data_IF_544236297015
#
_entry.id   IF_544236297015
#
_cell.length_a   1.000
_cell.length_b   1.000
_cell.length_c   1.000
_cell.angle_alpha   90.00
_cell.angle_beta   90.00
_cell.angle_gamma   90.00
#
_symmetry.space_group_name_H-M   'P 1'
#
loop_
_entity.id
_entity.type
_entity.pdbx_description
1 polymer ?
#
# COMPACT_ATOMS: atom_id res chain seq x y z
N UNK A 1 -18.18 -12.55 -13.40
CA UNK A 1 -17.42 -11.57 -13.02
C UNK A 1 -16.40 -12.51 -12.12
N UNK A 2 -14.70 -12.13 -12.27
CA UNK A 2 -14.08 -13.37 -11.89
C UNK A 2 -13.91 -13.10 -10.77
N UNK A 3 -13.45 -14.41 -9.97
CA UNK A 3 -12.99 -13.99 -8.59
C UNK A 3 -11.71 -14.05 -8.49
N UNK A 4 -11.93 -13.50 -7.15
CA UNK A 4 -10.32 -13.11 -6.78
C UNK A 4 -9.92 -12.81 -5.05
N UNK A 5 -8.70 -13.35 -4.76
CA UNK A 5 -9.14 -13.30 -3.43
C UNK A 5 -8.02 -12.02 -2.64
N UNK A 6 -8.96 -12.07 -1.48
CA UNK A 6 -8.24 -10.10 -0.85
C UNK A 6 -8.15 -11.36 0.46
N UNK A 7 -6.58 -10.29 0.75
CA UNK A 7 -5.85 -11.48 2.12
C UNK A 7 -6.02 -10.21 3.12
N UNK A 8 -6.76 -10.56 4.33
CA UNK A 8 -6.52 -9.08 5.65
C UNK A 8 -5.94 -9.95 7.01
N UNK A 9 -4.86 -9.25 7.21
CA UNK A 9 -4.21 -10.03 8.31
C UNK A 9 -4.09 -8.75 9.54
N UNK A 10 -4.83 -8.73 10.44
CA UNK A 10 -4.94 -8.01 11.55
C UNK A 10 -3.85 -8.14 12.89
N UNK A 11 -3.41 -7.00 13.09
CA UNK A 11 -1.79 -6.82 14.40
C UNK A 11 -0.84 -7.52 13.02
N UNK A 12 -0.83 -7.19 11.84
CA UNK A 12 0.14 -7.23 11.03
C UNK A 12 1.70 -7.40 11.78
N UNK A 13 1.88 -6.05 12.15
CA UNK A 13 3.65 -5.62 12.90
C UNK A 13 3.42 -5.73 14.58
N UNK A 14 4.23 -6.19 14.68
CA UNK A 14 4.57 -6.16 16.34
C UNK A 14 4.43 -4.10 16.39
N UNK A 15 4.05 -3.98 18.06
CA UNK A 15 3.51 -2.63 18.89
C UNK A 15 4.81 -1.61 18.09
N UNK A 16 6.09 -2.29 18.22
CA UNK A 16 7.19 -1.36 18.46
C UNK A 16 6.99 -0.89 16.37
N UNK A 17 7.31 -1.94 15.63
CA UNK A 17 7.24 -1.39 14.19
C UNK A 17 5.86 -0.80 14.03
N UNK A 18 4.82 -0.72 14.10
CA UNK A 18 3.71 -0.38 14.22
C UNK A 18 3.65 0.85 14.72
N UNK A 19 4.32 1.68 15.80
CA UNK A 19 4.32 3.12 16.33
C UNK A 19 5.69 3.70 15.36
N UNK A 20 6.70 3.44 14.88
CA UNK A 20 7.47 3.52 14.34
C UNK A 20 7.18 3.85 12.92
N UNK A 21 6.14 2.99 12.15
CA UNK A 21 5.46 3.55 10.96
C UNK A 21 4.71 4.69 11.28
N UNK A 22 3.92 5.53 12.17
CA UNK A 22 2.98 6.23 12.81
C UNK A 22 4.44 7.59 12.67
N UNK A 23 5.18 7.25 13.67
CA UNK A 23 6.26 8.38 13.77
C UNK A 23 6.64 9.01 13.01
N UNK A 24 7.49 7.71 11.97
CA UNK A 24 7.88 8.94 10.51
C UNK A 24 7.03 9.39 9.37
N UNK A 25 5.76 8.41 9.80
CA UNK A 25 4.91 8.99 8.61
C UNK A 25 4.51 10.79 9.05
N UNK A 26 4.71 10.73 10.28
CA UNK A 26 4.58 12.47 10.94
C UNK A 26 5.55 13.17 10.45
N UNK A 27 6.92 13.15 10.80
CA UNK A 27 7.78 13.59 10.78
C UNK A 27 8.34 13.80 9.18
N UNK A 28 8.14 12.34 8.44
CA UNK A 28 8.37 12.62 6.98
C UNK A 28 7.40 13.25 6.32
N UNK A 29 6.17 13.46 6.67
CA UNK A 29 4.72 14.13 5.69
C UNK A 29 4.23 13.29 4.62
N UNK A 30 5.03 12.11 5.23
CA UNK A 30 4.08 10.92 4.59
C UNK A 30 5.27 10.84 3.28
N UNK A 31 6.06 11.23 2.99
CA UNK A 31 7.45 10.78 1.68
C UNK A 31 8.28 10.37 2.32
N UNK A 32 8.94 9.35 1.67
CA UNK A 32 10.67 8.91 2.07
C UNK A 32 11.17 8.90 1.61
N UNK A 33 11.29 9.48 -0.09
CA UNK A 33 12.38 10.13 -0.77
C UNK A 33 11.79 10.64 -1.72
N UNK A 34 12.52 11.81 -2.40
CA UNK A 34 11.52 12.72 -3.85
C UNK A 34 11.34 11.89 -4.33
N UNK A 35 10.08 12.36 -5.60
CA UNK A 35 9.69 11.26 -6.55
C UNK A 35 10.76 11.28 -7.70
N UNK A 36 10.61 10.72 -8.59
CA UNK A 36 10.81 10.22 -9.94
C UNK A 36 10.98 11.59 -11.08
N UNK A 37 11.49 11.88 -10.70
CA UNK A 37 11.73 13.41 -12.34
C UNK A 37 10.29 14.12 -12.26
N UNK A 38 10.34 14.41 -10.54
CA UNK A 38 8.89 15.12 -10.13
C UNK A 38 7.99 15.10 -10.83
N UNK A 39 7.55 13.66 -10.80
CA UNK A 39 6.27 12.39 -10.87
C UNK A 39 6.31 11.96 -9.14
N UNK A 40 5.01 11.85 -9.02
CA UNK A 40 4.40 11.00 -7.58
C UNK A 40 5.21 9.68 -7.73
N UNK A 41 6.52 9.20 -8.09
CA UNK A 41 6.49 7.94 -7.94
C UNK A 41 7.27 7.51 -7.11
N UNK A 42 7.63 6.56 -6.32
CA UNK A 42 8.24 6.24 -5.02
C UNK A 42 8.74 5.23 -4.97
N UNK A 43 9.57 4.77 -5.78
CA UNK A 43 10.04 3.40 -6.63
C UNK A 43 11.36 3.52 -5.43
N UNK A 44 11.53 2.14 -4.98
CA UNK A 44 12.58 1.59 -3.86
C UNK A 44 13.32 0.22 -4.29
N UNK A 45 14.73 0.57 -4.94
CA UNK A 45 15.23 -1.23 -5.60
C UNK A 45 15.54 -2.03 -4.22
N UNK A 46 15.76 -3.10 -3.87
CA UNK A 46 15.86 -3.59 -2.72
C UNK A 46 16.95 -3.45 -1.54
N UNK A 47 17.92 -2.79 -2.71
CA UNK A 47 19.44 -2.21 -1.81
C UNK A 47 19.24 -0.98 -1.44
N UNK A 48 18.07 -0.21 -1.87
CA UNK A 48 17.80 1.09 -1.25
C UNK A 48 17.21 1.37 -0.44
N UNK A 49 17.82 2.14 0.82
CA UNK A 49 16.94 2.86 2.13
C UNK A 49 16.18 3.74 2.00
N UNK A 50 15.22 3.47 3.16
CA UNK A 50 14.43 4.77 3.39
C UNK A 50 14.10 4.65 4.88
N UNK A 51 13.04 5.74 5.55
CA UNK A 51 13.00 5.66 6.92
C UNK A 51 12.63 4.60 7.56
N UNK A 52 10.98 3.98 6.88
CA UNK A 52 10.61 2.51 7.49
C UNK A 52 10.91 1.77 6.40
N UNK A 53 12.22 1.39 6.31
CA UNK A 53 12.56 0.36 5.05
C UNK A 53 12.30 -1.16 5.64
N UNK A 54 12.85 -1.36 7.42
CA UNK A 54 13.01 -2.80 7.64
C UNK A 54 11.17 -2.85 8.31
N UNK A 55 10.64 -1.63 8.37
CA UNK A 55 8.95 -2.26 8.37
C UNK A 55 8.48 -2.76 7.26
N UNK A 56 8.54 -1.70 6.05
CA UNK A 56 8.38 -2.33 4.78
C UNK A 56 8.73 -3.79 4.33
N UNK A 57 9.95 -4.05 4.61
CA UNK A 57 10.16 -5.05 4.43
C UNK A 57 9.47 -6.32 5.27
N UNK A 58 8.52 -5.79 6.62
CA UNK A 58 8.18 -6.98 7.26
C UNK A 58 7.19 -7.21 6.61
N UNK A 59 6.07 -6.27 5.93
CA UNK A 59 4.84 -6.06 5.40
C UNK A 59 5.11 -7.23 4.05
N UNK A 60 5.87 -6.72 3.40
CA UNK A 60 6.55 -7.38 2.06
C UNK A 60 6.37 -9.01 2.45
N UNK A 61 7.10 -9.31 3.60
CA UNK A 61 7.54 -11.00 3.95
C UNK A 61 5.96 -11.12 4.56
N UNK A 62 5.27 -10.63 4.65
CA UNK A 62 4.21 -11.37 5.48
C UNK A 62 3.12 -11.46 4.11
N UNK A 63 3.05 -9.97 3.32
CA UNK A 63 2.35 -10.44 1.96
C UNK A 63 2.51 -11.34 1.18
N UNK A 64 4.18 -11.84 1.42
CA UNK A 64 4.60 -12.82 0.10
C UNK A 64 4.30 -14.46 0.83
N UNK A 65 3.75 -14.63 2.01
CA UNK A 65 3.09 -15.49 2.26
C UNK A 65 1.88 -16.08 1.58
N UNK A 66 0.73 -15.18 0.79
CA UNK A 66 -0.10 -15.04 0.54
C UNK A 66 0.15 -14.81 -0.92
N UNK A 67 0.61 -14.06 -1.59
CA UNK A 67 0.99 -13.98 -3.07
C UNK A 67 2.30 -14.10 -3.32
N UNK A 68 2.96 -14.18 -4.27
CA UNK A 68 4.18 -15.13 -4.85
C UNK A 68 4.80 -13.73 -5.31
N UNK A 69 5.81 -13.35 -4.58
CA UNK A 69 6.34 -11.95 -4.76
C UNK A 69 8.07 -11.87 -5.17
N UNK A 70 8.44 -13.36 -4.92
CA UNK A 70 9.63 -13.57 -5.43
C UNK A 70 10.27 -12.72 -6.51
N UNK A 71 9.67 -12.96 -7.84
CA UNK A 71 10.33 -12.04 -9.19
C UNK A 71 10.55 -10.86 -8.67
N UNK A 72 9.61 -9.95 -7.80
CA UNK A 72 10.25 -8.78 -8.03
C UNK A 72 11.37 -8.15 -7.75
N UNK A 73 11.25 -7.28 -8.39
CA UNK A 73 12.76 -6.71 -7.93
C UNK A 73 12.81 -5.71 -7.14
N UNK A 74 11.75 -4.82 -6.47
CA UNK A 74 11.89 -3.55 -5.93
C UNK A 74 10.18 -3.83 -5.64
N UNK A 75 9.73 -1.85 -4.39
CA UNK A 75 8.27 -1.63 -4.72
C UNK A 75 8.08 0.02 -4.66
N UNK A 76 7.43 -0.08 -4.32
CA UNK A 76 6.59 1.49 -4.65
C UNK A 76 5.70 1.61 -3.51
N UNK A 77 6.40 2.33 -2.57
CA UNK A 77 5.61 3.10 -1.52
C UNK A 77 5.54 4.18 -0.86
N UNK A 78 4.35 4.59 -0.54
CA UNK A 78 4.23 6.01 -0.02
C UNK A 78 3.25 5.32 1.42
N UNK A 79 3.10 7.24 1.80
CA UNK A 79 2.04 7.18 2.76
C UNK A 79 1.04 8.47 3.01
N UNK A 80 -0.35 7.96 3.18
CA UNK A 80 -1.06 9.03 2.68
C UNK A 80 -1.47 9.27 4.53
N UNK A 81 -1.53 10.58 4.64
CA UNK A 81 -2.08 11.16 5.96
C UNK A 81 -3.17 11.38 5.83
N UNK A 82 -4.06 12.17 5.11
CA UNK A 82 -5.27 12.45 5.13
C UNK A 82 -6.30 11.53 4.12
N UNK A 83 -7.14 10.81 3.84
CA UNK A 83 -8.19 10.08 3.23
C UNK A 83 -8.23 11.35 2.54
N UNK A 84 -8.38 11.33 0.79
CA UNK A 84 -9.27 11.87 -0.12
C UNK A 84 -9.77 10.39 -0.95
N UNK A 85 -10.76 10.63 -1.46
CA UNK A 85 -11.11 9.69 -2.33
C UNK A 85 -10.42 9.18 -3.54
N UNK A 86 -9.88 7.92 -3.52
CA UNK A 86 -9.01 7.66 -4.36
C UNK A 86 -9.64 7.29 -6.27
N UNK A 87 -11.38 6.98 -6.04
CA UNK A 87 -11.48 6.57 -7.11
C UNK A 87 -11.36 5.08 -7.23
N UNK A 88 -12.04 4.93 -8.39
CA UNK A 88 -11.55 3.43 -9.26
C UNK A 88 -10.61 3.53 -9.66
N UNK A 89 -9.97 2.64 -9.89
CA UNK A 89 -8.12 2.35 -10.74
C UNK A 89 -7.76 1.19 -10.31
N UNK A 90 -6.77 0.76 -10.84
CA UNK A 90 -5.99 -0.25 -10.83
C UNK A 90 -4.83 -0.23 -10.52
N UNK A 91 -4.31 -0.41 -9.43
CA UNK A 91 -2.68 -0.07 -9.15
C UNK A 91 -1.74 -0.31 -10.83
N UNK A 92 -0.58 0.63 -10.72
CA UNK A 92 0.08 0.35 -11.68
C UNK A 92 1.76 -0.10 -11.53
N UNK A 93 2.39 -0.48 -12.52
CA UNK A 93 3.68 -0.60 -12.00
C UNK A 93 4.15 1.00 -13.10
N UNK A 94 4.17 2.19 -11.79
CA UNK A 94 4.59 3.44 -12.61
C UNK A 94 6.22 3.28 -12.61
N UNK A 95 6.94 2.61 -12.38
CA UNK A 95 8.66 2.85 -12.92
C UNK A 95 8.52 1.83 -14.42
N UNK A 96 7.95 1.11 -14.63
CA UNK A 96 8.01 0.20 -15.82
C UNK A 96 7.01 1.37 -16.71
N UNK A 97 5.92 2.11 -16.24
CA UNK A 97 5.50 3.39 -17.45
C UNK A 97 6.45 4.30 -17.69
N UNK A 98 6.97 4.66 -16.93
CA UNK A 98 7.92 5.90 -16.78
C UNK A 98 9.24 5.26 -18.02
N UNK A 99 9.73 4.01 -17.54
CA UNK A 99 10.80 4.29 -18.26
C UNK A 99 10.79 3.55 -19.57
N UNK A 100 9.74 2.64 -19.49
CA UNK A 100 9.86 1.56 -20.85
C UNK A 100 8.06 1.81 -21.38
N UNK A 101 7.16 3.25 -21.12
CA UNK A 101 6.10 3.53 -21.46
C UNK A 101 5.36 2.12 -21.88
N UNK A 102 5.23 1.39 -21.13
CA UNK A 102 4.13 -0.09 -20.88
C UNK A 102 3.48 0.01 -19.66
N UNK A 103 2.64 -0.15 -19.53
CA UNK A 103 1.24 -0.60 -18.46
C UNK A 103 1.42 -2.21 -18.38
N UNK A 104 1.87 -2.18 -17.05
CA UNK A 104 2.11 -3.38 -16.20
C UNK A 104 1.73 -2.84 -14.71
N UNK A 105 1.03 -4.48 -14.03
CA UNK A 105 0.45 -4.60 -12.39
C UNK A 105 1.46 -5.01 -11.69
N UNK A 106 1.56 -4.01 -10.61
CA UNK A 106 2.48 -5.10 -9.74
C UNK A 106 2.32 -6.52 -9.49
N UNK A 107 2.62 -7.40 -9.03
CA UNK A 107 2.92 -8.54 -8.56
C UNK A 107 1.78 -8.72 -7.12
N UNK A 108 1.86 -7.49 -6.58
CA UNK A 108 1.18 -7.66 -5.22
C UNK A 108 0.95 -6.18 -4.92
N UNK A 109 -0.35 -5.76 -4.23
CA UNK A 109 -0.29 -4.12 -3.83
C UNK A 109 -0.79 -4.57 -2.36
N UNK A 110 -0.62 -3.96 -1.49
CA UNK A 110 -0.98 -4.09 -0.14
C UNK A 110 -1.07 -2.31 0.13
N UNK A 111 -2.27 -2.17 1.30
CA UNK A 111 -2.30 -1.25 2.42
C UNK A 111 -2.70 -1.72 3.35
N UNK A 112 -1.49 -0.62 4.15
CA UNK A 112 -1.76 -0.65 5.77
C UNK A 112 -2.00 0.48 6.23
N UNK A 113 -2.27 0.02 7.34
CA UNK A 113 -3.11 1.28 7.94
C UNK A 113 -2.75 1.42 9.28
N UNK A 114 -1.42 2.17 9.71
CA UNK A 114 -0.85 2.03 10.80
C UNK A 114 -1.17 2.64 12.33
N UNK A 115 -2.41 4.00 11.69
CA UNK A 115 -2.93 4.35 12.67
C UNK A 115 -4.44 4.47 12.05
N UNK A 116 -5.38 3.95 12.55
CA UNK A 116 -6.69 4.49 12.25
C UNK A 116 -7.49 5.45 13.31
N UNK A 117 -8.09 6.23 13.48
CA UNK A 117 -9.00 7.07 14.35
C UNK A 117 -10.35 5.98 15.25
N UNK A 118 -10.52 6.25 15.91
CA UNK A 118 -11.45 5.56 16.55
C UNK A 118 -12.97 5.95 15.82
N UNK A 119 -13.27 7.35 15.77
CA UNK A 119 -14.40 8.28 15.45
C UNK A 119 -13.88 8.07 13.72
N UNK A 120 -13.14 7.28 13.14
CA UNK A 120 -13.60 7.71 11.85
C UNK A 120 -14.30 6.75 11.15
N UNK A 121 -15.30 7.11 10.25
CA UNK A 121 -16.79 7.01 9.49
C UNK A 121 -16.21 7.15 7.57
N UNK A 122 -16.03 6.23 7.04
CA UNK A 122 -16.02 6.11 5.73
C UNK A 122 -14.34 5.87 5.38
N UNK A 123 -13.97 5.86 4.78
CA UNK A 123 -12.64 5.41 4.23
C UNK A 123 -12.39 3.75 3.60
N UNK A 124 -13.37 3.29 3.35
CA UNK A 124 -13.58 2.09 3.61
C UNK A 124 -12.29 1.61 1.68
N UNK A 125 -11.95 1.11 1.85
CA UNK A 125 -11.30 -0.33 1.11
C UNK A 125 -12.59 -0.84 0.15
N UNK A 126 -12.45 -0.30 -1.38
CA UNK A 126 -13.88 -1.07 -1.98
C UNK A 126 -12.89 -2.08 -3.32
N UNK A 127 -13.22 -2.91 -3.66
CA UNK A 127 -13.23 -4.04 -4.15
C UNK A 127 -14.34 -3.75 -5.46
N UNK A 128 -13.84 -4.14 -6.81
CA UNK A 128 -15.08 -4.21 -7.91
C UNK A 128 -16.04 -5.21 -7.59
N UNK A 129 -15.48 -6.07 -6.91
CA UNK A 129 -16.82 -7.97 -6.43
C UNK A 129 -18.07 -6.74 -4.94
N UNK A 130 -17.78 -5.68 -5.01
CA UNK A 130 -18.93 -5.59 -4.06
C UNK A 130 -17.74 -5.51 -2.02
N UNK A 131 -17.07 -6.23 -2.23
CA UNK A 131 -16.16 -6.25 -1.24
C UNK A 131 -16.20 -4.91 -0.43
N UNK A 132 -16.01 -4.62 0.80
CA UNK A 132 -15.86 -3.42 1.73
C UNK A 132 -14.98 -4.06 2.43
N UNK A 133 -13.54 -2.95 2.98
CA UNK A 133 -13.01 -3.52 4.07
C UNK A 133 -12.32 -2.23 4.56
N UNK A 134 -12.77 -2.16 6.23
CA UNK A 134 -12.97 -1.33 7.09
C UNK A 134 -11.57 -1.08 7.47
N UNK A 135 -10.67 0.06 7.31
CA UNK A 135 -10.04 0.39 7.69
C UNK A 135 -9.48 0.06 9.47
N UNK A 136 -8.75 -0.33 9.46
CA UNK A 136 -8.16 -0.85 11.01
C UNK A 136 -6.92 -0.14 11.85
N UNK A 137 -6.38 -0.09 13.08
CA UNK A 137 -5.06 0.04 13.25
C UNK A 137 -4.41 -1.37 13.11
N UNK A 138 -3.09 -1.29 12.40
CA UNK A 138 -1.97 -2.44 11.99
C UNK A 138 -3.07 -3.38 11.47
N UNK A 139 -3.73 -2.81 10.42
CA UNK A 139 -3.98 -4.02 9.46
C UNK A 139 -3.43 -4.08 7.84
N UNK A 140 -3.40 -4.83 7.85
CA UNK A 140 -2.70 -5.14 6.11
C UNK A 140 -3.15 -5.65 5.49
N UNK A 141 -4.13 -5.12 4.39
CA UNK A 141 -4.63 -5.55 3.22
C UNK A 141 -4.29 -6.02 2.15
N UNK A 142 -3.93 -7.63 1.39
CA UNK A 142 -3.18 -7.79 0.35
C UNK A 142 -3.73 -8.00 -0.82
N UNK A 143 -3.62 -7.77 -2.55
CA UNK A 143 -4.50 -8.08 -3.13
C UNK A 143 -3.78 -8.23 -4.07
N UNK A 144 -3.97 -9.49 -5.47
CA UNK A 144 -2.98 -9.07 -6.47
C UNK A 144 -3.18 -8.30 -7.55
N UNK A 145 -2.68 -8.37 -8.76
CA UNK A 145 -2.64 -7.53 -9.55
C UNK A 145 -3.61 -7.34 -10.56
N UNK A 146 -3.78 -6.13 -10.87
CA UNK A 146 -5.25 -5.88 -12.08
C UNK A 146 -6.64 -5.56 -11.42
N UNK A 147 -6.83 -5.70 -9.93
CA UNK A 147 -7.88 -5.40 -9.37
C UNK A 147 -8.60 -4.03 -9.14
N UNK A 148 -9.55 -3.70 -9.64
CA UNK A 148 -9.93 -2.66 -9.43
C UNK A 148 -10.66 -2.18 -8.23
N UNK A 149 -9.89 -1.68 -7.47
CA UNK A 149 -10.81 -0.59 -6.25
C UNK A 149 -10.83 0.77 -6.27
N UNK A 150 -11.08 0.53 -5.30
CA UNK A 150 -11.69 2.75 -4.48
C UNK A 150 -11.61 2.43 -3.17
N UNK A 151 -11.03 3.61 -2.85
CA UNK A 151 -11.00 4.45 -1.33
C UNK A 151 -12.78 5.69 -1.09
N UNK A 152 -13.12 4.88 -0.85
CA UNK A 152 -14.72 5.69 -0.34
C UNK A 152 -14.47 6.93 0.39
N UNK A 153 -15.39 8.00 0.32
CA UNK A 153 -14.95 9.12 0.76
C UNK A 153 -14.93 8.85 2.79
N UNK A 154 -14.47 9.96 3.35
CA UNK A 154 -14.28 10.06 4.70
C UNK A 154 -15.75 10.43 4.14
N UNK A 155 -15.88 10.31 5.39
CA UNK A 155 -17.47 10.97 6.15
C UNK A 155 -17.33 11.76 7.08
#
# INVERSE_FOLDING_TARGET
>A
MKKFDVYIIDDALDKDDNVAVCRSAIESEGKWAPPIDDLDIYWFDWDQDHPCKKECMSLLEIGGKYIDITSAIGYETWIRINTRPAGWHCDQDDRMNLTQNKTSYPLCSMVYYPYVDEDLHGGKLEFEDGRKITPKTNRLVVFGPGIRHNVXXXX
#
